data_IF_984357639667
#
_entry.id   IF_984357639667
#
_cell.length_a   1.000
_cell.length_b   1.000
_cell.length_c   1.000
_cell.angle_alpha   90.00
_cell.angle_beta   90.00
_cell.angle_gamma   90.00
#
_symmetry.space_group_name_H-M   'P 1'
#
loop_
_entity.id
_entity.type
_entity.pdbx_description
1 polymer ?
#
# COMPACT_ATOMS: atom_id res chain seq x y z
N UNK A 1 -6.15 6.94 18.50
CA UNK A 1 -7.43 7.48 17.36
C UNK A 1 -7.52 6.76 16.00
N UNK A 2 -8.03 5.79 15.57
CA UNK A 2 -8.10 4.82 14.23
C UNK A 2 -8.35 5.63 13.48
N UNK A 3 -7.25 5.85 12.16
CA UNK A 3 -7.67 6.11 10.99
C UNK A 3 -8.44 5.08 10.20
N UNK A 4 -9.56 6.31 9.53
CA UNK A 4 -10.40 5.49 8.64
C UNK A 4 -9.81 5.54 7.39
N UNK A 5 -10.70 4.72 6.71
CA UNK A 5 -10.35 4.50 5.18
C UNK A 5 -10.11 5.77 4.55
N UNK A 6 -11.61 6.72 4.70
CA UNK A 6 -12.06 8.05 4.15
C UNK A 6 -10.73 8.92 4.58
N UNK A 7 -10.63 9.10 5.89
CA UNK A 7 -9.26 9.77 6.59
C UNK A 7 -8.19 9.43 6.08
N UNK A 8 -7.68 8.42 5.50
CA UNK A 8 -6.07 8.15 5.23
C UNK A 8 -6.36 8.80 3.41
N UNK A 9 -7.75 8.49 2.84
CA UNK A 9 -7.93 8.83 1.82
C UNK A 9 -7.59 9.75 0.81
N UNK A 10 -8.27 10.89 2.42
CA UNK A 10 -8.35 12.35 1.82
C UNK A 10 -6.95 13.11 2.35
N UNK A 11 -6.13 12.56 3.00
CA UNK A 11 -4.80 12.72 3.89
C UNK A 11 -3.89 12.64 2.47
N UNK A 12 -4.12 11.50 1.65
CA UNK A 12 -3.57 11.08 0.10
C UNK A 12 -3.88 12.39 -0.87
N UNK A 13 -4.88 12.25 -0.68
CA UNK A 13 -5.56 13.81 -1.34
C UNK A 13 -4.97 15.17 -1.64
N UNK A 14 -4.52 15.06 -0.26
CA UNK A 14 -3.83 16.43 -0.28
C UNK A 14 -2.10 16.45 -0.89
N UNK A 15 -2.22 15.37 -1.71
CA UNK A 15 -0.33 15.23 -2.07
C UNK A 15 -0.69 15.19 -3.43
N UNK A 16 0.55 15.65 -4.43
CA UNK A 16 0.41 15.55 -5.73
C UNK A 16 0.45 13.79 -6.06
N UNK A 17 0.09 13.78 -7.80
CA UNK A 17 -0.66 12.24 -7.78
C UNK A 17 0.36 11.39 -7.86
N UNK A 18 1.70 11.97 -8.10
CA UNK A 18 2.95 11.07 -8.39
C UNK A 18 3.97 10.91 -6.77
N UNK A 19 2.90 11.81 -5.58
CA UNK A 19 3.60 11.36 -4.44
C UNK A 19 2.74 10.84 -3.72
N UNK A 20 1.61 10.24 -4.18
CA UNK A 20 0.57 10.32 -3.54
C UNK A 20 0.47 8.82 -3.02
N UNK A 21 0.18 8.03 -1.96
CA UNK A 21 0.55 7.29 -1.67
C UNK A 21 -0.72 6.96 0.04
N UNK A 22 -1.54 5.46 -0.73
CA UNK A 22 -2.20 5.07 0.69
C UNK A 22 -2.11 3.96 0.88
N UNK A 23 -1.87 3.08 2.06
CA UNK A 23 -1.61 2.15 2.47
C UNK A 23 -2.40 1.58 3.80
N UNK A 24 -3.17 0.38 3.34
CA UNK A 24 -3.85 -0.41 4.44
C UNK A 24 -2.62 -1.94 4.60
N UNK A 25 -2.35 -1.57 5.98
CA UNK A 25 -2.60 -2.89 6.79
C UNK A 25 -3.60 -3.74 7.37
N UNK A 26 -3.58 -4.56 7.04
CA UNK A 26 -5.01 -5.88 7.57
C UNK A 26 -3.63 -6.68 7.90
N UNK A 27 -4.66 -7.19 9.14
CA UNK A 27 -4.53 -8.29 9.83
C UNK A 27 -5.73 -8.85 9.93
N UNK A 28 -5.64 -10.32 10.50
CA UNK A 28 -6.79 -10.98 11.00
C UNK A 28 -7.77 -10.59 11.60
N UNK A 29 -7.76 -9.52 12.05
CA UNK A 29 -8.71 -9.08 13.06
C UNK A 29 -9.46 -7.28 12.50
N UNK A 30 -8.55 -6.83 11.62
CA UNK A 30 -8.29 -5.49 11.32
C UNK A 30 -7.96 -4.60 10.19
N UNK A 31 -8.29 -4.23 9.18
CA UNK A 31 -7.65 -2.89 8.44
C UNK A 31 -7.20 -1.58 9.47
N UNK A 32 -6.18 -1.25 9.31
CA UNK A 32 -5.30 -0.18 9.46
C UNK A 32 -4.92 0.86 8.71
N UNK A 33 -5.03 2.19 8.43
CA UNK A 33 -4.78 2.85 7.01
C UNK A 33 -4.29 3.98 7.49
N UNK A 34 -3.45 4.17 6.72
CA UNK A 34 -2.52 5.11 6.71
C UNK A 34 -2.49 6.40 5.31
N UNK A 35 -2.28 7.43 5.08
CA UNK A 35 -2.39 7.84 3.75
C UNK A 35 -1.55 9.43 3.80
N UNK A 36 -0.90 9.47 2.98
CA UNK A 36 -0.22 10.90 2.59
C UNK A 36 0.52 11.00 1.58
N UNK A 37 1.65 11.57 1.92
CA UNK A 37 3.45 11.92 0.61
C UNK A 37 4.30 10.83 0.86
N UNK A 38 4.28 9.85 -0.07
CA UNK A 38 5.43 8.58 -0.46
C UNK A 38 6.35 8.71 0.60
N UNK A 39 7.37 10.12 0.47
CA UNK A 39 8.68 10.35 1.54
C UNK A 39 8.08 10.37 2.65
N UNK A 40 7.03 10.32 3.39
CA UNK A 40 6.52 10.17 4.67
C UNK A 40 6.43 8.80 4.87
N UNK A 41 6.25 8.02 4.18
CA UNK A 41 6.08 6.43 4.69
C UNK A 41 7.51 5.77 4.51
N UNK A 42 7.59 5.33 5.74
CA UNK A 42 8.78 4.47 6.00
C UNK A 42 8.13 3.25 6.54
N UNK A 43 8.10 2.52 6.07
CA UNK A 43 7.76 0.37 5.82
C UNK A 43 9.18 0.38 7.28
N UNK A 44 8.76 -0.67 7.85
CA UNK A 44 9.51 -1.42 8.66
C UNK A 44 10.42 -2.53 6.98
N UNK A 45 11.71 -2.06 6.85
CA UNK A 45 12.43 -2.84 6.10
C UNK A 45 12.54 -4.44 6.33
N UNK A 46 13.03 -4.79 7.65
CA UNK A 46 12.85 -6.20 8.20
C UNK A 46 11.91 -6.84 8.00
N UNK A 47 10.45 -6.18 7.33
CA UNK A 47 9.51 -7.25 7.21
C UNK A 47 8.82 -7.63 5.78
N UNK A 48 10.12 -6.96 4.76
CA UNK A 48 10.14 -7.48 3.65
C UNK A 48 10.42 -9.18 3.72
N UNK A 49 9.78 -10.26 3.17
CA UNK A 49 10.30 -11.42 2.95
C UNK A 49 11.59 -11.71 2.09
N UNK A 50 12.35 -10.87 1.73
CA UNK A 50 14.08 -10.85 1.41
C UNK A 50 14.44 -9.75 0.78
N UNK A 51 15.66 -9.35 0.84
CA UNK A 51 16.00 -8.00 0.23
C UNK A 51 15.67 -7.83 -1.17
N UNK A 52 15.54 -9.07 -2.42
CA UNK A 52 15.48 -9.10 -3.42
C UNK A 52 13.83 -8.05 -3.70
N UNK A 53 12.82 -8.49 -2.33
CA UNK A 53 11.65 -7.64 -2.29
C UNK A 53 11.72 -5.90 -2.26
N UNK A 54 12.48 -6.17 -1.32
CA UNK A 54 12.99 -4.67 -0.65
C UNK A 54 13.45 -3.98 -1.66
N UNK A 55 14.36 -4.65 -2.24
CA UNK A 55 15.06 -3.61 -3.54
C UNK A 55 13.83 -3.39 -4.76
N UNK A 56 12.94 -4.21 -5.34
CA UNK A 56 12.09 -4.22 -6.06
C UNK A 56 11.03 -3.13 -5.66
N UNK A 57 10.74 -2.94 -3.90
CA UNK A 57 10.20 -2.03 -3.75
C UNK A 57 10.59 -0.54 -4.12
N UNK A 58 12.05 -0.43 -3.36
CA UNK A 58 12.69 0.51 -3.58
C UNK A 58 12.89 1.11 -5.35
N UNK A 59 12.63 0.51 -5.76
CA UNK A 59 12.86 0.48 -7.20
C UNK A 59 11.33 0.90 -7.81
N UNK A 60 10.46 0.28 -7.59
CA UNK A 60 8.80 0.51 -7.78
C UNK A 60 8.51 2.50 -6.97
N UNK A 61 8.74 2.41 -5.72
CA UNK A 61 8.80 4.47 -5.48
C UNK A 61 9.55 5.13 -5.87
N UNK A 62 10.96 4.71 -6.61
CA UNK A 62 11.80 5.75 -7.46
C UNK A 62 11.06 6.19 -8.79
N UNK A 63 10.59 4.95 -9.35
CA UNK A 63 10.04 5.14 -10.56
C UNK A 63 8.56 5.97 -10.61
N UNK A 64 8.00 5.83 -9.61
CA UNK A 64 6.15 6.27 -9.34
C UNK A 64 6.80 8.16 -8.97
N UNK A 65 8.30 8.16 -8.21
CA UNK A 65 8.63 9.53 -7.87
C UNK A 65 8.92 10.46 -8.75
N UNK A 66 9.66 9.55 -9.86
CA UNK A 66 10.08 10.11 -11.28
C UNK A 66 8.81 10.58 -11.83
N UNK A 67 7.65 10.00 -11.93
CA UNK A 67 6.80 9.84 -12.87
C UNK A 67 7.16 8.88 -13.97
N UNK A 68 7.68 7.95 -13.73
CA UNK A 68 7.97 6.71 -15.01
C UNK A 68 7.13 5.85 -14.89
N UNK A 69 6.37 5.73 -13.88
CA UNK A 69 5.19 5.27 -13.75
C UNK A 69 4.10 5.67 -13.29
N UNK A 70 2.55 6.29 -14.22
CA UNK A 70 1.75 6.79 -13.35
C UNK A 70 1.15 6.61 -11.74
N UNK A 71 0.46 5.01 -11.85
CA UNK A 71 -0.27 3.87 -10.49
C UNK A 71 1.01 3.06 -9.92
N UNK A 72 0.80 2.26 -9.11
CA UNK A 72 1.35 1.48 -8.76
C UNK A 72 0.81 0.73 -7.63
N UNK A 73 1.07 -0.55 -7.37
CA UNK A 73 -0.01 -1.49 -6.20
C UNK A 73 1.01 -2.63 -5.78
N UNK A 74 1.33 -2.65 -4.51
CA UNK A 74 2.29 -3.53 -4.03
C UNK A 74 1.35 -4.25 -2.75
N UNK A 75 1.82 -5.77 -2.87
CA UNK A 75 1.17 -6.12 -1.31
C UNK A 75 2.60 -6.53 -0.75
N UNK A 76 2.20 -6.83 -0.04
CA UNK A 76 3.75 -7.10 1.18
C UNK A 76 3.10 -8.01 2.01
N UNK A 77 3.53 -9.45 2.16
CA UNK A 77 3.00 -10.47 2.98
C UNK A 77 4.55 -10.27 4.24
N UNK A 78 4.07 -9.95 5.61
CA UNK A 78 5.34 -9.96 6.54
C UNK A 78 5.17 -11.24 7.63
N UNK A 79 6.20 -11.91 8.26
CA UNK A 79 6.47 -12.83 8.63
C UNK A 79 5.44 -13.58 9.93
N UNK A 80 4.51 -12.27 10.33
CA UNK A 80 3.38 -12.56 11.39
C UNK A 80 2.19 -12.95 11.01
N UNK A 81 2.39 -13.28 9.68
CA UNK A 81 0.54 -13.13 9.10
C UNK A 81 -0.13 -12.12 8.78
N UNK A 82 -0.05 -10.86 9.00
CA UNK A 82 -0.02 -9.70 8.80
C UNK A 82 0.27 -9.57 7.03
N UNK A 83 -0.77 -8.92 6.52
CA UNK A 83 -0.26 -8.30 5.18
C UNK A 83 -0.58 -6.72 4.83
N UNK A 84 0.14 -6.19 4.20
CA UNK A 84 0.05 -4.58 3.67
C UNK A 84 0.02 -4.09 2.43
N UNK A 85 -0.75 -3.73 1.55
CA UNK A 85 -0.53 -3.28 0.56
C UNK A 85 -0.87 -1.62 0.79
N UNK A 86 -0.04 -1.47 -0.68
CA UNK A 86 0.65 0.40 -0.82
C UNK A 86 0.10 0.04 -2.37
N UNK A 87 -0.92 1.24 -2.02
CA UNK A 87 -1.30 1.99 -3.30
C UNK A 87 -0.93 3.29 -3.65
N UNK A 88 -0.13 3.42 -4.86
CA UNK A 88 0.67 4.66 -5.18
C UNK A 88 -0.39 5.24 -6.57
N UNK A 89 -0.35 6.97 -6.50
CA UNK A 89 -1.22 7.35 -7.07
C UNK A 89 -2.62 7.10 -7.62
N UNK A 90 -3.34 6.84 -6.41
CA UNK A 90 -4.64 6.66 -5.93
C UNK A 90 -5.81 7.59 -6.66
N UNK A 91 -6.59 7.94 -7.28
CA UNK A 91 -7.40 9.11 -8.18
C UNK A 91 -8.97 8.97 -7.07
N UNK A 92 -9.46 7.93 -7.09
CA UNK A 92 -10.37 8.10 -6.12
C UNK A 92 -10.93 6.84 -5.40
N UNK A 93 -11.51 7.09 -4.15
CA UNK A 93 -11.77 6.28 -3.48
C UNK A 93 -12.71 4.79 -3.90
N UNK A 94 -13.25 4.89 -4.80
CA UNK A 94 -14.04 3.49 -5.52
C UNK A 94 -12.42 2.72 -5.83
N UNK A 95 -11.63 3.32 -6.90
CA UNK A 95 -10.42 2.82 -7.55
C UNK A 95 -9.57 2.11 -6.18
N UNK A 96 -9.54 2.80 -5.18
CA UNK A 96 -8.71 2.32 -3.88
C UNK A 96 -9.11 1.25 -3.36
N UNK A 97 -10.55 1.33 -3.40
CA UNK A 97 -11.48 -0.06 -2.74
C UNK A 97 -11.41 -1.39 -3.72
N UNK A 98 -11.64 -0.74 -5.27
CA UNK A 98 -11.57 -2.24 -6.03
C UNK A 98 -10.01 -2.83 -5.82
N UNK A 99 -8.83 -2.02 -5.65
CA UNK A 99 -7.81 -2.47 -5.43
C UNK A 99 -7.20 -3.46 -4.25
N UNK A 100 -7.92 -3.10 -3.27
CA UNK A 100 -7.98 -3.50 -2.02
C UNK A 100 -8.72 -4.88 -1.86
N UNK A 101 -9.97 -4.89 -2.67
CA UNK A 101 -11.32 -6.29 -2.85
C UNK A 101 -10.19 -7.02 -3.49
N UNK A 102 -9.08 -6.65 -4.74
CA UNK A 102 -8.54 -7.47 -5.76
C UNK A 102 -7.17 -8.54 -4.82
N UNK A 103 -6.64 -7.18 -4.04
CA UNK A 103 -5.82 -7.88 -3.22
C UNK A 103 -6.02 -9.29 -2.00
N UNK A 104 -7.36 -8.95 -1.31
CA UNK A 104 -7.64 -9.71 -0.55
C UNK A 104 -8.13 -10.61 -0.94
N UNK A 105 -8.89 -10.98 -2.11
CA UNK A 105 -8.87 -12.38 -2.75
C UNK A 105 -8.25 -12.97 -3.06
N UNK A 106 -7.11 -11.95 -3.56
CA UNK A 106 -5.48 -12.64 -4.16
C UNK A 106 -5.01 -13.37 -3.21
N UNK A 107 -4.88 -12.70 -2.14
CA UNK A 107 -4.37 -13.51 -0.38
C UNK A 107 -5.24 -14.29 -0.16
N UNK A 108 -6.26 -14.19 0.04
CA UNK A 108 -7.65 -15.82 0.42
C UNK A 108 -7.04 -16.62 -0.47
N UNK A 109 -7.08 -16.57 -1.52
CA UNK A 109 -6.55 -18.10 -3.03
C UNK A 109 -5.39 -18.41 -2.42
N UNK A 110 -4.89 -17.43 -2.05
CA UNK A 110 -2.80 -18.13 -1.29
C UNK A 110 -3.20 -18.60 -0.29
N UNK A 111 -3.87 -18.06 1.10
CA UNK A 111 -3.94 -18.65 1.95
C UNK A 111 -4.65 -19.94 2.71
N UNK A 112 -5.20 -20.38 1.70
CA UNK A 112 -6.38 -21.40 1.58
C UNK A 112 -6.10 -22.33 1.36
N UNK A 113 -4.42 -22.71 0.16
CA UNK A 113 -4.34 -24.17 -0.39
C UNK A 113 -2.80 -24.07 0.71
#
# INVERSE_FOLDING_TARGET
MRITFEDAFAKAQQTKLNRRLLVALIDHTETRWWGGHVDKWRPNEALFSSGASLRRYRGLVSRFKRGKTAKAHMLMFHSDGTFGTAIFGVESAEEAQELLHDTLIETRIRTCN
#
